data_IF_839941985881
#
_entry.id   IF_839941985881
#
_cell.length_a   1.000
_cell.length_b   1.000
_cell.length_c   1.000
_cell.angle_alpha   90.00
_cell.angle_beta   90.00
_cell.angle_gamma   90.00
#
_symmetry.space_group_name_H-M   'P 1'
#
loop_
_entity.id
_entity.type
_entity.pdbx_description
1 polymer ?
#
# COMPACT_ATOMS: atom_id res chain seq x y z
N UNK A 1 -59.99 4.63 -27.63
CA UNK A 1 -59.50 3.98 -29.13
C UNK A 1 -57.95 3.32 -28.49
N UNK A 2 -58.45 1.67 -28.45
CA UNK A 2 -57.54 0.65 -27.57
C UNK A 2 -55.85 0.74 -28.99
N UNK A 3 -54.96 1.10 -28.00
CA UNK A 3 -53.62 0.45 -28.53
C UNK A 3 -52.63 -0.73 -27.71
N UNK A 4 -53.01 -1.93 -28.16
CA UNK A 4 -52.38 -3.24 -27.11
C UNK A 4 -50.80 -3.35 -27.38
N UNK A 5 -50.38 -3.30 -26.17
CA UNK A 5 -49.01 -3.92 -25.48
C UNK A 5 -48.50 -4.91 -26.68
N UNK A 6 -47.56 -4.96 -27.10
CA UNK A 6 -46.85 -6.21 -27.57
C UNK A 6 -45.44 -6.61 -26.45
N UNK A 7 -46.12 -7.35 -25.86
CA UNK A 7 -44.90 -8.27 -25.29
C UNK A 7 -44.22 -9.07 -25.72
N UNK A 8 -42.63 -8.79 -26.31
CA UNK A 8 -41.85 -9.71 -26.84
C UNK A 8 -41.49 -10.79 -25.63
N UNK A 9 -41.66 -11.69 -26.12
CA UNK A 9 -41.09 -13.00 -25.53
C UNK A 9 -39.72 -13.41 -25.74
N UNK A 10 -38.97 -12.78 -25.24
CA UNK A 10 -37.01 -13.35 -25.06
C UNK A 10 -37.32 -15.28 -24.55
N UNK A 11 -36.65 -16.47 -25.65
CA UNK A 11 -36.73 -17.85 -25.69
C UNK A 11 -35.05 -17.50 -24.82
N UNK A 12 -35.12 -18.48 -24.27
CA UNK A 12 -34.25 -19.05 -23.29
C UNK A 12 -33.08 -19.40 -24.57
N UNK A 13 -31.45 -18.95 -24.58
CA UNK A 13 -30.31 -19.75 -25.64
C UNK A 13 -30.07 -20.79 -24.91
N UNK A 14 -29.82 -22.14 -26.04
CA UNK A 14 -29.59 -23.36 -25.57
C UNK A 14 -27.77 -23.08 -25.77
N UNK A 15 -27.42 -23.31 -24.34
CA UNK A 15 -25.97 -23.78 -24.46
C UNK A 15 -26.36 -25.61 -24.78
N UNK A 16 -25.15 -25.16 -25.64
CA UNK A 16 -24.69 -26.63 -25.89
C UNK A 16 -23.48 -27.63 -25.34
N UNK A 17 -24.21 -28.12 -25.01
CA UNK A 17 -23.40 -29.58 -24.31
C UNK A 17 -21.92 -29.78 -25.73
N UNK A 18 -20.28 -29.83 -24.99
CA UNK A 18 -19.58 -30.25 -25.28
C UNK A 18 -19.86 -31.78 -25.89
N UNK A 19 -19.35 -32.26 -27.16
CA UNK A 19 -19.99 -33.59 -27.57
C UNK A 19 -18.62 -34.63 -26.93
N UNK A 20 -19.86 -35.86 -27.04
CA UNK A 20 -19.11 -36.92 -25.88
C UNK A 20 -18.23 -37.69 -26.43
N UNK A 21 -17.67 -37.60 -27.58
CA UNK A 21 -16.71 -38.57 -28.47
C UNK A 21 -15.34 -37.65 -27.41
N UNK A 22 -15.02 -37.08 -27.34
CA UNK A 22 -13.72 -36.85 -27.04
C UNK A 22 -13.23 -37.18 -25.33
N UNK A 23 -14.22 -37.27 -24.74
CA UNK A 23 -14.13 -37.25 -23.05
C UNK A 23 -14.10 -39.05 -22.70
N UNK A 24 -14.39 -40.04 -23.69
CA UNK A 24 -14.53 -41.36 -23.49
C UNK A 24 -12.88 -42.21 -23.96
N UNK A 25 -11.97 -41.15 -24.64
CA UNK A 25 -10.79 -41.84 -25.30
C UNK A 25 -10.00 -41.78 -24.31
N UNK A 26 -9.61 -40.36 -23.44
CA UNK A 26 -8.78 -40.44 -22.47
C UNK A 26 -9.06 -40.83 -20.49
N UNK A 27 -9.86 -42.02 -20.73
CA UNK A 27 -10.26 -42.36 -19.68
C UNK A 27 -9.75 -43.74 -19.70
N UNK A 28 -9.15 -44.93 -20.63
CA UNK A 28 -8.56 -45.55 -20.81
C UNK A 28 -7.28 -45.94 -20.55
N UNK A 29 -6.39 -45.12 -20.10
CA UNK A 29 -4.84 -44.97 -19.93
C UNK A 29 -4.71 -44.97 -18.95
N UNK A 30 -5.11 -44.93 -17.58
CA UNK A 30 -3.77 -44.64 -16.47
C UNK A 30 -4.75 -45.77 -15.13
N UNK A 31 -3.47 -46.77 -15.27
CA UNK A 31 -3.76 -47.74 -14.09
C UNK A 31 -3.07 -46.79 -12.65
N UNK A 32 -4.15 -46.37 -12.21
CA UNK A 32 -3.37 -45.54 -11.01
C UNK A 32 -2.80 -46.59 -9.87
N UNK A 33 -1.45 -46.34 -10.22
CA UNK A 33 -0.27 -46.74 -9.45
C UNK A 33 -0.81 -45.82 -8.22
N UNK A 34 -1.02 -46.14 -7.38
CA UNK A 34 -1.17 -45.79 -5.46
C UNK A 34 0.41 -44.90 -5.32
N UNK A 35 0.56 -43.73 -6.28
CA UNK A 35 2.14 -43.09 -5.96
C UNK A 35 1.97 -42.46 -4.60
N UNK A 36 3.28 -42.28 -3.89
CA UNK A 36 3.10 -41.55 -2.73
C UNK A 36 3.25 -40.18 -3.18
N UNK A 37 2.12 -39.03 -2.12
CA UNK A 37 1.85 -38.52 -2.38
C UNK A 37 2.78 -37.14 -2.64
N UNK A 38 3.11 -36.29 -3.17
CA UNK A 38 3.93 -35.87 -3.10
C UNK A 38 3.94 -34.34 -2.47
N UNK A 39 5.08 -34.18 -0.97
CA UNK A 39 5.36 -33.21 -0.40
C UNK A 39 5.62 -32.05 -0.99
N UNK A 40 5.34 -30.89 -0.72
CA UNK A 40 6.06 -29.61 -1.31
C UNK A 40 6.12 -28.79 0.31
N UNK A 41 7.14 -27.69 0.34
CA UNK A 41 6.75 -26.75 1.12
C UNK A 41 5.62 -25.71 1.04
N UNK A 42 5.19 -25.43 2.02
CA UNK A 42 3.63 -24.37 1.82
C UNK A 42 4.10 -23.16 1.39
N UNK A 43 5.29 -22.54 1.74
CA UNK A 43 5.87 -21.38 0.80
C UNK A 43 6.00 -21.55 -0.77
N UNK A 44 6.38 -22.85 -1.68
CA UNK A 44 6.49 -22.71 -2.74
C UNK A 44 5.15 -23.18 -3.13
N UNK A 45 4.39 -24.54 -2.66
CA UNK A 45 3.06 -24.69 -3.11
C UNK A 45 2.38 -23.46 -3.78
N UNK A 46 2.26 -22.46 -2.77
CA UNK A 46 1.64 -20.90 -3.09
C UNK A 46 2.10 -20.08 -4.19
N UNK A 47 3.22 -20.01 -4.49
CA UNK A 47 3.77 -19.55 -5.66
C UNK A 47 3.52 -20.52 -6.84
N UNK A 48 3.74 -21.90 -7.24
CA UNK A 48 3.48 -22.75 -7.57
C UNK A 48 2.29 -22.38 -7.99
N UNK A 49 1.44 -22.60 -6.92
CA UNK A 49 -0.08 -22.74 -7.41
C UNK A 49 -0.80 -20.98 -8.36
N UNK A 50 0.19 -20.13 -8.32
CA UNK A 50 -0.05 -18.57 -8.83
C UNK A 50 -0.78 -18.13 -7.33
N UNK A 51 -1.35 -18.96 -6.25
CA UNK A 51 -1.79 -17.79 -4.97
C UNK A 51 -1.46 -16.86 -4.50
N UNK A 52 -0.11 -16.58 -4.16
CA UNK A 52 0.97 -15.37 -4.58
C UNK A 52 1.99 -15.20 -5.44
N UNK A 53 2.48 -13.98 -5.59
CA UNK A 53 3.20 -13.77 -6.61
C UNK A 53 4.59 -13.68 -6.15
N UNK A 54 5.55 -14.68 -4.60
CA UNK A 54 6.72 -14.62 -4.35
C UNK A 54 6.67 -15.58 -3.60
N UNK A 55 7.66 -16.17 -2.94
CA UNK A 55 7.84 -17.13 -1.70
C UNK A 55 8.28 -16.23 -0.47
N UNK A 56 8.37 -14.68 -0.57
CA UNK A 56 8.63 -13.52 0.52
C UNK A 56 7.68 -12.96 0.77
N UNK A 57 6.42 -13.12 -0.17
CA UNK A 57 5.20 -13.05 -0.15
C UNK A 57 4.26 -13.89 0.84
N UNK A 58 4.41 -15.44 0.39
CA UNK A 58 4.05 -16.52 1.01
C UNK A 58 4.54 -16.61 2.31
N UNK A 59 5.33 -16.69 2.76
CA UNK A 59 6.20 -16.57 4.03
C UNK A 59 5.32 -15.81 4.85
N UNK A 60 5.35 -14.42 4.59
CA UNK A 60 4.78 -13.58 5.40
C UNK A 60 3.68 -13.29 6.05
N UNK A 61 2.50 -14.40 4.71
CA UNK A 61 1.16 -14.58 4.71
C UNK A 61 0.84 -15.87 5.85
N UNK A 62 1.70 -16.49 5.19
CA UNK A 62 2.00 -17.82 6.53
C UNK A 62 2.07 -17.86 8.16
N UNK A 63 3.47 -16.68 7.97
CA UNK A 63 3.79 -16.24 9.64
C UNK A 63 2.77 -15.29 10.29
N UNK A 64 2.07 -14.76 9.27
CA UNK A 64 0.49 -13.79 9.82
C UNK A 64 -0.43 -14.68 10.07
N UNK A 65 -0.53 -16.33 9.51
CA UNK A 65 -1.65 -16.92 9.86
C UNK A 65 -2.35 -17.08 8.75
N UNK A 66 -2.61 -16.34 7.82
CA UNK A 66 -2.96 -16.21 6.73
C UNK A 66 -3.72 -17.03 5.52
N UNK A 67 -3.31 -18.45 5.59
CA UNK A 67 -2.94 -19.20 5.19
C UNK A 67 -3.46 -20.72 5.89
N UNK A 68 -4.59 -21.05 5.86
CA UNK A 68 -5.60 -22.40 5.99
C UNK A 68 -5.04 -23.54 4.61
N UNK A 69 -4.30 -24.77 5.64
CA UNK A 69 -4.56 -25.92 4.74
C UNK A 69 -5.52 -26.61 5.22
N UNK A 70 -5.96 -27.89 4.51
CA UNK A 70 -7.48 -28.54 4.82
C UNK A 70 -7.94 -27.84 6.33
N UNK A 71 -8.27 -26.66 5.97
CA UNK A 71 -8.85 -25.86 7.19
C UNK A 71 -8.00 -25.76 8.50
N UNK A 72 -6.80 -25.90 8.43
CA UNK A 72 -6.50 -26.25 9.45
C UNK A 72 -4.89 -24.67 9.22
N UNK A 73 -5.03 -23.84 10.10
CA UNK A 73 -3.73 -22.70 10.34
C UNK A 73 -2.13 -23.48 10.20
N UNK A 74 -1.67 -23.02 9.41
CA UNK A 74 -0.33 -22.97 9.52
C UNK A 74 0.33 -21.94 9.55
N UNK A 75 1.75 -21.41 10.23
CA UNK A 75 2.29 -20.62 11.05
C UNK A 75 4.00 -20.44 10.27
N UNK A 76 3.98 -22.41 10.21
CA UNK A 76 5.66 -22.56 9.16
C UNK A 76 5.55 -22.49 8.09
N UNK A 77 6.37 -21.40 7.50
CA UNK A 77 6.72 -21.17 5.60
C UNK A 77 6.95 -22.88 5.33
N UNK A 78 8.03 -23.43 6.21
CA UNK A 78 8.60 -24.50 5.85
C UNK A 78 7.65 -26.34 5.73
N UNK A 79 6.75 -25.62 6.19
CA UNK A 79 5.88 -26.68 6.37
C UNK A 79 5.44 -27.79 5.33
N UNK A 80 5.54 -28.76 5.44
CA UNK A 80 5.58 -29.86 4.56
C UNK A 80 4.11 -30.45 3.91
N UNK A 81 3.39 -29.85 2.73
CA UNK A 81 1.99 -30.42 2.45
C UNK A 81 1.82 -31.04 1.16
N UNK A 82 0.44 -31.83 1.37
CA UNK A 82 0.30 -32.51 -0.24
C UNK A 82 0.28 -31.67 -0.77
N UNK A 83 0.74 -32.05 -2.08
CA UNK A 83 0.89 -31.22 -3.49
C UNK A 83 -0.46 -30.80 -3.94
N UNK A 84 -1.89 -31.85 -3.65
CA UNK A 84 -3.17 -31.55 -3.97
C UNK A 84 -4.19 -31.08 -2.96
N UNK A 85 -3.31 -30.51 -1.78
CA UNK A 85 -3.73 -29.95 -0.18
C UNK A 85 -4.45 -28.81 -0.81
N UNK A 86 -5.95 -28.90 -0.23
CA UNK A 86 -6.73 -27.08 -0.24
C UNK A 86 -6.37 -26.20 0.76
N UNK A 87 -5.92 -25.26 -0.30
CA UNK A 87 -4.98 -23.83 0.44
C UNK A 87 -6.85 -22.67 0.25
N UNK A 88 -6.46 -22.29 1.69
CA UNK A 88 -7.20 -20.99 1.63
C UNK A 88 -7.23 -20.01 2.36
N UNK A 89 -7.17 -19.14 1.80
CA UNK A 89 -6.15 -17.62 2.20
C UNK A 89 -7.59 -16.75 3.12
N UNK A 90 -7.10 -16.21 4.20
CA UNK A 90 -7.74 -15.35 5.20
C UNK A 90 -7.62 -14.08 4.92
N UNK A 91 -8.64 -13.63 4.93
CA UNK A 91 -8.80 -11.89 4.19
C UNK A 91 -8.52 -12.09 3.02
N UNK A 92 -8.57 -11.22 2.75
CA UNK A 92 -8.66 -10.50 0.93
C UNK A 92 -7.05 -9.67 0.80
N UNK A 93 -6.51 -10.11 -0.14
CA UNK A 93 -5.33 -9.95 -0.42
C UNK A 93 -5.56 -8.54 -0.46
N UNK A 94 -3.98 -7.73 0.06
CA UNK A 94 -4.13 -6.22 0.79
C UNK A 94 -3.73 -5.80 -1.41
N UNK A 95 -4.82 -4.94 -0.95
CA UNK A 95 -4.39 -3.86 -2.41
C UNK A 95 -3.15 -3.39 -3.01
N UNK A 96 -2.73 -3.20 -1.86
CA UNK A 96 -1.02 -2.14 -1.86
C UNK A 96 -0.31 -3.26 -0.92
N UNK A 97 1.00 -3.25 -1.23
CA UNK A 97 2.28 -3.75 -1.00
C UNK A 97 2.11 -4.32 0.57
N UNK A 98 1.66 -2.63 1.41
CA UNK A 98 1.23 -2.65 3.49
C UNK A 98 0.32 -2.14 3.08
N UNK A 99 0.04 -2.11 4.31
CA UNK A 99 -1.48 -1.10 4.80
C UNK A 99 -1.58 0.31 4.52
N UNK A 100 -0.39 0.81 4.53
CA UNK A 100 0.00 2.48 4.31
C UNK A 100 -0.86 2.62 2.93
N UNK A 101 -0.47 2.20 1.97
CA UNK A 101 -1.34 2.59 0.68
C UNK A 101 -3.16 2.82 1.13
N UNK A 102 -3.95 2.17 1.73
CA UNK A 102 -4.82 2.60 1.98
C UNK A 102 -5.33 3.83 2.28
N UNK A 103 -4.29 4.16 3.59
CA UNK A 103 -4.50 5.53 4.08
C UNK A 103 -3.65 6.39 2.65
N UNK A 104 -2.95 6.54 2.00
CA UNK A 104 -2.58 7.06 0.86
C UNK A 104 -3.86 7.50 -0.57
N UNK A 105 -4.29 6.31 -0.38
CA UNK A 105 -5.80 6.23 -1.42
C UNK A 105 -6.44 7.00 -0.85
N UNK A 106 -6.94 7.03 0.59
CA UNK A 106 -8.01 7.71 1.31
C UNK A 106 -8.13 9.34 0.76
N UNK A 107 -6.60 9.59 1.43
CA UNK A 107 -6.29 10.94 0.92
C UNK A 107 -6.37 11.38 -0.60
N UNK A 108 -6.04 10.66 -1.31
CA UNK A 108 -5.93 11.12 -2.99
C UNK A 108 -7.40 11.46 -2.88
N UNK A 109 -8.63 10.18 -2.60
CA UNK A 109 -10.38 10.17 -3.02
C UNK A 109 -10.37 11.30 -2.11
N UNK A 110 -10.13 11.25 -1.08
CA UNK A 110 -10.44 12.57 -0.01
C UNK A 110 -10.86 14.19 -0.82
N UNK A 111 -9.40 13.87 -1.31
CA UNK A 111 -8.90 16.06 -1.57
C UNK A 111 -8.81 15.73 -3.87
N UNK A 112 -9.51 14.55 -4.04
CA UNK A 112 -9.76 14.43 -5.44
C UNK A 112 -8.23 14.92 -6.01
N UNK A 113 -7.05 14.27 -5.03
CA UNK A 113 -6.21 14.49 -6.10
C UNK A 113 -5.41 13.18 -7.31
N UNK A 114 -5.47 14.29 -8.72
CA UNK A 114 -4.87 13.14 -9.78
C UNK A 114 -3.19 13.40 -9.21
N UNK A 115 -2.75 12.21 -9.59
CA UNK A 115 -1.33 11.66 -9.67
C UNK A 115 -1.30 11.33 -10.97
N UNK A 116 -1.73 10.73 -12.00
CA UNK A 116 -1.88 10.21 -13.37
C UNK A 116 -0.74 11.69 -14.19
N UNK A 117 0.46 10.41 -14.88
CA UNK A 117 1.27 11.19 -15.33
C UNK A 117 2.82 12.28 -14.40
N UNK A 118 2.07 12.22 -12.96
CA UNK A 118 2.92 12.74 -12.12
C UNK A 118 4.32 12.65 -11.42
N UNK A 119 5.38 13.33 -11.23
CA UNK A 119 6.14 13.19 -10.16
C UNK A 119 6.30 13.15 -9.03
N UNK A 120 5.80 12.12 -8.48
CA UNK A 120 5.96 12.04 -6.89
C UNK A 120 7.28 11.59 -5.77
N UNK A 121 7.28 12.28 -4.91
CA UNK A 121 8.39 12.01 -3.86
C UNK A 121 7.72 11.22 -2.64
N UNK A 122 8.03 9.82 -2.67
CA UNK A 122 7.54 9.27 -1.26
C UNK A 122 8.84 9.43 0.06
N UNK A 123 8.40 9.95 1.13
CA UNK A 123 9.22 10.12 2.15
C UNK A 123 9.31 9.20 3.43
N UNK A 124 9.58 8.10 3.59
CA UNK A 124 9.62 6.83 5.10
C UNK A 124 9.15 6.15 3.96
N UNK A 125 9.37 5.13 2.87
CA UNK A 125 9.09 4.68 1.92
C UNK A 125 8.42 3.10 2.48
N UNK A 126 9.65 2.80 3.07
CA UNK A 126 9.69 1.93 4.27
C UNK A 126 9.36 0.58 3.07
N UNK A 127 8.30 -0.15 3.39
CA UNK A 127 8.05 -1.28 2.23
C UNK A 127 7.32 -1.17 1.30
N UNK A 128 7.27 0.13 1.06
CA UNK A 128 6.62 0.52 -0.13
C UNK A 128 4.70 0.97 -0.82
N UNK A 129 3.92 0.99 0.57
CA UNK A 129 3.28 0.93 0.75
C UNK A 129 2.46 2.30 -0.24
N UNK A 130 2.83 3.35 0.22
CA UNK A 130 2.60 4.84 -0.79
C UNK A 130 3.24 4.69 -1.93
N UNK A 131 4.47 4.17 -2.20
CA UNK A 131 4.97 4.18 -3.55
C UNK A 131 4.17 2.95 -4.12
N UNK A 132 3.44 1.89 -3.85
CA UNK A 132 2.84 1.37 -4.53
C UNK A 132 1.32 2.00 -5.03
N UNK A 133 0.58 2.86 -4.52
CA UNK A 133 -0.10 3.22 -4.42
C UNK A 133 -0.12 4.21 -5.54
N UNK A 134 0.75 5.13 -5.12
CA UNK A 134 1.19 6.45 -6.14
C UNK A 134 1.25 5.42 -7.85
N UNK A 135 1.81 4.42 -7.91
CA UNK A 135 2.09 3.83 -9.12
C UNK A 135 1.07 3.18 -9.35
N UNK A 136 -0.04 2.81 -8.70
CA UNK A 136 -1.34 1.90 -9.28
C UNK A 136 -2.40 3.30 -9.60
N UNK A 137 -1.92 4.15 -9.24
CA UNK A 137 -3.26 5.47 -9.29
C UNK A 137 -2.56 6.36 -10.40
N UNK A 138 -1.02 5.77 -11.16
CA UNK A 138 -0.57 6.24 -12.95
C UNK A 138 0.68 7.41 -12.32
N UNK A 139 0.81 7.13 -11.18
CA UNK A 139 2.27 8.03 -11.56
C UNK A 139 3.58 7.85 -12.48
N UNK A 140 3.87 8.66 -13.26
CA UNK A 140 4.57 8.58 -14.43
C UNK A 140 6.03 8.59 -13.32
N UNK A 141 6.38 8.63 -12.11
CA UNK A 141 7.72 8.43 -11.29
C UNK A 141 7.37 8.85 -10.27
N UNK A 142 7.71 7.93 -9.68
CA UNK A 142 8.27 7.87 -7.64
C UNK A 142 9.35 7.72 -7.25
N UNK A 143 9.89 9.17 -6.78
CA UNK A 143 11.13 8.90 -5.91
C UNK A 143 10.97 8.91 -4.56
N UNK A 144 11.36 7.46 -3.57
CA UNK A 144 11.42 6.90 -2.53
C UNK A 144 11.93 7.16 -1.81
N UNK A 145 12.46 7.67 -0.94
CA UNK A 145 13.75 8.07 0.35
C UNK A 145 13.15 7.04 1.40
N UNK A 146 14.08 6.58 2.34
CA UNK A 146 14.08 5.62 3.19
C UNK A 146 15.43 5.97 4.46
N UNK A 147 15.46 6.29 5.33
CA UNK A 147 16.57 5.86 6.05
C UNK A 147 17.22 3.76 6.22
N UNK A 148 16.49 3.30 6.33
CA UNK A 148 16.76 1.66 6.32
C UNK A 148 17.09 1.34 4.85
N UNK A 149 16.89 -0.40 5.07
CA UNK A 149 17.74 -0.52 3.61
C UNK A 149 17.05 -1.74 3.34
N UNK A 150 16.70 -2.53 2.27
CA UNK A 150 16.19 -3.69 1.65
C UNK A 150 15.04 -3.88 2.10
N UNK A 151 14.06 -3.01 2.77
CA UNK A 151 12.66 -2.84 3.14
C UNK A 151 11.67 -2.93 2.26
N UNK A 152 11.75 -2.48 1.25
CA UNK A 152 10.94 -2.11 0.12
C UNK A 152 10.43 -3.33 -0.58
N UNK A 153 9.25 -3.58 -0.75
CA UNK A 153 8.98 -4.87 -1.52
C UNK A 153 9.46 -5.47 -2.58
N UNK A 154 9.79 -6.32 -3.25
CA UNK A 154 10.42 -6.35 -4.52
C UNK A 154 9.84 -6.06 -5.75
N UNK A 155 8.12 -6.06 -6.15
CA UNK A 155 7.88 -5.77 -7.12
C UNK A 155 8.13 -4.28 -7.29
N UNK A 156 7.75 -3.26 -5.84
CA UNK A 156 7.68 -1.92 -6.29
C UNK A 156 8.96 -1.67 -6.59
N UNK A 157 9.91 -2.13 -5.57
CA UNK A 157 12.00 -2.07 -5.81
C UNK A 157 12.44 -1.95 -7.14
N UNK A 158 11.63 -2.47 -7.95
CA UNK A 158 12.22 -3.31 -9.43
C UNK A 158 11.27 -2.58 -10.61
N UNK A 159 9.96 -1.88 -10.40
CA UNK A 159 9.07 -0.61 -11.11
C UNK A 159 10.10 0.07 -11.82
N UNK A 160 9.58 0.14 -13.50
CA UNK A 160 10.79 1.17 -13.90
C UNK A 160 10.75 2.33 -13.45
N UNK A 161 9.60 2.91 -12.67
CA UNK A 161 9.08 4.02 -12.54
C UNK A 161 9.61 4.60 -11.36
N UNK A 162 10.07 3.66 -10.25
CA UNK A 162 10.52 3.68 -8.77
C UNK A 162 12.13 4.04 -8.92
N UNK A 163 12.45 4.82 -8.35
CA UNK A 163 13.47 5.97 -7.58
C UNK A 163 13.93 5.43 -6.65
N UNK A 164 14.69 4.33 -5.72
CA UNK A 164 14.69 4.32 -4.71
C UNK A 164 15.91 4.78 -4.25
N UNK A 165 16.33 5.66 -2.87
CA UNK A 165 16.98 6.41 -2.01
C UNK A 165 16.92 5.68 -1.05
N UNK A 166 17.97 4.58 -0.62
CA UNK A 166 17.86 3.90 0.90
C UNK A 166 18.59 4.50 1.43
N UNK A 167 18.94 4.35 2.67
CA UNK A 167 19.99 5.00 3.91
C UNK A 167 19.75 6.72 3.77
N UNK A 168 19.40 6.70 3.27
CA UNK A 168 19.18 8.57 3.00
C UNK A 168 17.94 9.24 4.33
N UNK A 169 19.17 10.21 5.17
CA UNK A 169 17.87 10.68 5.88
C UNK A 169 17.37 11.77 5.05
N UNK A 170 16.09 12.15 5.45
CA UNK A 170 15.03 13.01 4.67
C UNK A 170 15.56 14.30 5.20
N UNK A 171 15.98 14.38 6.92
CA UNK A 171 16.59 15.53 7.32
C UNK A 171 17.35 16.26 6.51
N UNK A 172 18.59 15.83 5.51
CA UNK A 172 19.58 15.99 5.05
C UNK A 172 19.30 16.60 3.18
N UNK A 173 18.42 15.39 2.96
CA UNK A 173 18.22 16.01 1.42
C UNK A 173 18.34 17.14 0.94
N UNK A 174 18.86 17.38 -0.23
CA UNK A 174 19.24 18.11 -1.03
C UNK A 174 18.43 18.19 -2.56
N UNK A 175 18.32 19.41 -3.07
CA UNK A 175 17.76 19.03 -4.33
C UNK A 175 18.88 18.42 -5.37
N UNK A 176 20.25 17.89 -5.38
CA UNK A 176 20.67 17.08 -5.83
C UNK A 176 20.48 15.85 -5.68
N UNK A 177 20.58 15.29 -4.73
CA UNK A 177 20.09 14.20 -4.33
C UNK A 177 18.77 13.72 -4.80
N UNK A 178 17.75 14.39 -4.79
CA UNK A 178 16.21 14.28 -5.10
C UNK A 178 16.26 14.12 -6.35
N UNK A 179 17.34 14.84 -7.22
CA UNK A 179 17.41 15.04 -8.55
C UNK A 179 16.66 16.00 -9.99
N UNK A 180 15.39 15.38 -9.46
CA UNK A 180 14.03 16.23 -10.14
C UNK A 180 13.17 16.66 -9.48
N UNK A 181 12.14 17.73 -9.48
CA UNK A 181 10.99 18.02 -9.00
C UNK A 181 9.97 17.55 -8.92
N UNK A 182 8.94 17.17 -7.73
CA UNK A 182 8.34 16.50 -7.16
C UNK A 182 6.68 17.78 -7.65
N UNK A 183 5.74 16.93 -8.18
CA UNK A 183 4.10 17.31 -8.19
C UNK A 183 3.58 17.80 -7.22
N UNK A 184 3.52 16.15 -6.22
CA UNK A 184 3.09 15.78 -5.06
C UNK A 184 4.35 15.34 -4.01
N UNK A 185 4.38 15.38 -2.77
CA UNK A 185 5.00 14.73 -1.83
C UNK A 185 4.21 14.01 -0.60
N UNK A 186 4.66 12.84 -0.77
CA UNK A 186 3.56 12.39 0.22
C UNK A 186 4.89 11.71 1.72
N UNK A 187 4.40 11.82 2.53
CA UNK A 187 5.56 11.60 4.20
C UNK A 187 4.45 10.81 4.72
N UNK A 188 5.46 9.43 5.11
CA UNK A 188 4.74 8.52 6.32
C UNK A 188 6.17 8.19 7.18
N UNK A 189 6.56 8.82 8.06
CA UNK A 189 7.62 9.19 8.67
C UNK A 189 7.98 8.75 10.07
N UNK A 190 8.59 7.56 10.81
CA UNK A 190 8.53 6.84 12.03
C UNK A 190 9.84 7.27 12.86
N UNK A 191 9.58 7.39 13.90
CA UNK A 191 10.81 7.92 14.80
C UNK A 191 11.48 9.29 15.09
N UNK A 192 10.54 10.13 14.00
CA UNK A 192 11.01 11.25 14.16
C UNK A 192 9.86 12.51 14.00
N UNK A 193 9.76 13.45 14.24
CA UNK A 193 8.79 14.47 14.13
C UNK A 193 8.86 14.58 12.60
N UNK A 194 7.52 15.01 11.97
CA UNK A 194 7.61 15.48 10.49
C UNK A 194 8.03 16.91 10.18
N UNK A 195 7.80 17.60 11.61
CA UNK A 195 7.95 19.11 11.43
C UNK A 195 9.44 19.19 10.99
N UNK A 196 10.41 18.25 11.79
CA UNK A 196 12.10 18.22 11.47
C UNK A 196 12.42 17.57 9.57
N UNK A 197 11.33 17.24 9.11
CA UNK A 197 11.57 16.71 7.83
C UNK A 197 10.89 17.31 6.51
N UNK A 198 9.57 18.43 7.21
CA UNK A 198 8.94 18.73 5.65
C UNK A 198 10.15 20.27 5.47
N UNK A 199 11.18 20.88 5.95
CA UNK A 199 11.55 21.94 5.63
C UNK A 199 12.44 21.57 4.47
N UNK A 200 13.31 20.38 4.91
CA UNK A 200 14.25 19.85 3.92
C UNK A 200 13.54 19.46 2.43
N UNK A 201 13.00 18.29 2.74
CA UNK A 201 12.29 17.45 1.65
C UNK A 201 11.50 18.77 0.65
N UNK A 202 10.89 19.43 1.21
CA UNK A 202 9.96 20.79 0.63
C UNK A 202 10.81 21.66 -0.45
N UNK A 203 12.16 22.13 0.08
CA UNK A 203 12.82 23.06 -0.25
C UNK A 203 13.54 22.33 -1.37
N UNK A 204 14.03 21.12 -1.30
CA UNK A 204 14.47 20.45 -2.42
C UNK A 204 13.74 19.78 -3.54
N UNK A 205 12.54 19.48 -3.16
CA UNK A 205 11.85 18.91 -4.20
C UNK A 205 10.30 19.77 -4.97
N UNK A 206 10.48 20.92 -4.25
CA UNK A 206 9.55 21.71 -4.81
C UNK A 206 10.87 22.84 -5.12
N UNK A 207 9.94 24.08 -6.32
CA UNK A 207 10.59 25.26 -6.73
C UNK A 207 10.43 26.01 -5.50
N UNK A 208 11.54 26.75 -5.98
CA UNK A 208 12.24 27.97 -4.27
C UNK A 208 11.47 28.81 -3.89
N UNK A 209 10.25 29.17 -4.82
CA UNK A 209 9.04 30.47 -4.06
C UNK A 209 8.25 30.43 -5.85
N UNK A 210 7.62 31.41 -5.54
CA UNK A 210 6.52 32.16 -6.48
C UNK A 210 5.51 31.13 -7.41
N UNK A 211 5.11 31.65 -8.44
CA UNK A 211 4.12 30.70 -9.07
C UNK A 211 4.42 29.54 -9.71
N UNK A 212 5.81 28.85 -9.83
CA UNK A 212 5.85 27.71 -10.12
C UNK A 212 5.77 26.57 -8.75
N UNK A 213 5.47 27.13 -8.05
CA UNK A 213 5.55 26.44 -6.78
C UNK A 213 3.60 25.93 -6.06
N UNK A 214 2.80 27.17 -6.58
CA UNK A 214 1.12 27.36 -6.51
C UNK A 214 0.86 25.78 -7.06
N UNK A 215 -0.26 25.55 -6.24
CA UNK A 215 -0.68 24.56 -6.05
C UNK A 215 -0.37 23.51 -6.24
N UNK A 216 1.17 23.28 -6.04
CA UNK A 216 1.68 22.50 -5.47
C UNK A 216 1.26 21.09 -3.80
N UNK A 217 1.62 19.95 -3.99
CA UNK A 217 0.85 19.15 -2.98
C UNK A 217 1.35 18.73 -1.93
N UNK A 218 1.68 18.53 -0.62
CA UNK A 218 2.15 17.90 0.32
C UNK A 218 0.90 16.88 1.45
N UNK A 219 0.93 15.81 0.90
CA UNK A 219 0.57 14.89 2.20
C UNK A 219 1.00 14.23 3.17
N UNK A 220 0.90 14.40 4.71
CA UNK A 220 1.43 14.27 5.80
C UNK A 220 0.52 13.19 6.52
N UNK A 221 1.08 11.64 6.79
CA UNK A 221 0.19 11.15 8.19
C UNK A 221 1.51 11.47 9.10
N UNK A 222 0.27 12.10 9.51
CA UNK A 222 0.63 12.56 11.00
C UNK A 222 0.20 11.46 12.28
N UNK A 223 1.20 11.70 12.73
CA UNK A 223 1.68 10.06 13.87
C UNK A 223 1.78 11.19 15.45
N UNK A 224 0.63 11.18 15.89
CA UNK A 224 0.77 12.03 17.50
C UNK A 224 1.77 11.34 18.60
N UNK A 225 2.35 9.84 18.31
CA UNK A 225 3.15 9.33 19.02
C UNK A 225 4.50 9.99 19.00
N UNK A 226 4.77 10.63 17.67
CA UNK A 226 5.75 11.24 17.16
C UNK A 226 6.26 12.69 17.57
N UNK A 227 5.05 12.98 17.01
CA UNK A 227 4.71 14.57 17.76
C UNK A 227 4.58 15.34 18.78
N UNK A 228 3.76 14.34 19.86
CA UNK A 228 3.39 15.04 21.53
C UNK A 228 4.56 14.46 22.40
N UNK A 229 4.67 15.35 22.98
CA UNK A 229 5.77 15.31 23.56
C UNK A 229 5.68 13.37 24.39
N UNK A 230 6.96 13.30 25.30
CA UNK A 230 7.38 11.88 25.81
C UNK A 230 6.23 12.11 26.92
N UNK A 231 5.37 12.59 27.74
CA UNK A 231 4.74 12.64 28.57
C UNK A 231 3.53 12.36 28.20
N UNK A 232 3.12 12.48 27.02
CA UNK A 232 1.58 12.01 26.62
C UNK A 232 1.52 10.75 25.87
N UNK A 233 3.05 10.15 25.48
CA UNK A 233 3.06 8.45 25.00
C UNK A 233 2.83 7.72 25.84
N UNK A 234 2.16 7.08 26.44
CA UNK A 234 1.69 6.01 27.00
C UNK A 234 2.28 4.43 27.12
N UNK A 235 1.97 3.13 27.76
CA UNK A 235 2.34 2.21 27.80
C UNK A 235 2.28 1.42 26.44
N UNK A 236 3.29 0.97 25.58
CA UNK A 236 3.17 0.24 24.23
C UNK A 236 3.09 1.26 23.28
N UNK A 237 3.57 2.72 23.54
CA UNK A 237 3.65 4.06 22.23
C UNK A 237 2.91 4.89 21.86
N UNK A 238 1.71 4.63 22.37
CA UNK A 238 -0.14 5.27 22.43
C UNK A 238 -0.39 6.23 23.21
N UNK A 239 -0.49 7.52 22.12
CA UNK A 239 -0.99 8.50 23.08
C UNK A 239 -2.35 8.41 22.65
N UNK A 240 -3.32 8.81 23.65
CA UNK A 240 -4.30 8.54 24.35
C UNK A 240 -5.14 9.52 24.47
N UNK A 241 -4.61 10.50 24.24
CA UNK A 241 -4.94 11.86 25.29
C UNK A 241 -5.73 12.83 23.71
N UNK A 242 -6.72 13.24 23.74
CA UNK A 242 -7.42 13.64 22.57
C UNK A 242 -6.73 15.09 22.33
N UNK A 243 -6.17 15.63 23.07
CA UNK A 243 -5.70 17.06 22.92
C UNK A 243 -4.36 17.12 22.59
N UNK A 244 -3.90 15.82 23.16
CA UNK A 244 -2.61 15.91 22.70
C UNK A 244 -2.59 15.53 21.20
N UNK A 245 -2.94 14.28 20.91
CA UNK A 245 -3.46 14.02 19.02
C UNK A 245 -3.62 15.53 18.14
N UNK A 246 -4.68 16.09 18.54
CA UNK A 246 -5.04 17.33 18.03
C UNK A 246 -3.95 18.38 18.06
N UNK A 247 -3.40 18.84 18.98
CA UNK A 247 -1.67 19.59 19.49
C UNK A 247 -1.07 18.62 18.40
N UNK A 248 -0.72 17.47 18.10
CA UNK A 248 0.48 17.33 17.48
C UNK A 248 0.20 17.33 15.71
N UNK A 249 -1.16 17.65 15.50
CA UNK A 249 -1.78 18.26 14.23
C UNK A 249 -1.49 19.28 14.02
N UNK A 250 -1.57 20.57 14.87
CA UNK A 250 -1.96 21.88 15.04
C UNK A 250 -0.15 22.46 14.92
N UNK A 251 0.59 21.23 15.39
CA UNK A 251 2.01 21.59 15.17
C UNK A 251 2.49 21.29 13.87
N UNK A 252 2.18 19.93 13.24
CA UNK A 252 2.07 19.98 11.95
C UNK A 252 2.15 20.88 10.55
N UNK A 253 0.57 21.49 11.18
CA UNK A 253 -0.06 22.43 10.37
C UNK A 253 1.15 23.78 10.49
N UNK A 254 1.05 24.09 11.81
CA UNK A 254 2.43 25.39 12.20
C UNK A 254 3.71 25.29 11.17
N UNK A 255 4.15 23.94 11.21
CA UNK A 255 4.94 24.04 10.23
C UNK A 255 5.04 23.84 9.09
N UNK A 256 4.13 23.37 8.31
CA UNK A 256 3.69 23.70 6.96
C UNK A 256 2.52 25.36 6.16
N UNK A 257 2.29 25.93 7.10
CA UNK A 257 2.16 27.69 7.35
C UNK A 257 3.64 28.19 7.27
N UNK A 258 4.79 27.66 8.04
CA UNK A 258 6.04 28.40 7.93
C UNK A 258 6.76 28.51 6.98
N UNK A 259 6.29 27.19 5.73
CA UNK A 259 6.88 27.00 4.62
C UNK A 259 5.84 27.44 3.34
N UNK A 260 5.04 28.17 3.62
CA UNK A 260 3.89 28.80 2.91
C UNK A 260 3.01 28.24 2.32
N UNK A 261 2.57 27.42 2.91
CA UNK A 261 1.12 26.29 2.52
C UNK A 261 -0.16 27.59 2.65
N UNK A 262 -0.75 27.65 1.34
CA UNK A 262 -1.85 28.29 1.67
C UNK A 262 -3.29 27.96 2.35
N UNK A 263 -3.33 26.80 2.18
CA UNK A 263 -4.45 26.10 2.83
C UNK A 263 -4.15 24.16 2.96
N UNK A 264 -4.87 24.11 4.26
CA UNK A 264 -4.56 23.12 5.23
C UNK A 264 -6.02 22.55 5.45
N UNK A 265 -5.61 21.28 5.63
CA UNK A 265 -7.20 20.41 5.69
C UNK A 265 -6.66 19.03 6.13
N UNK A 266 -7.69 18.58 7.15
CA UNK A 266 -7.38 17.57 7.99
C UNK A 266 -8.48 16.55 7.75
N UNK A 267 -8.18 15.41 7.85
CA UNK A 267 -9.01 13.96 7.84
C UNK A 267 -8.17 12.76 8.79
N UNK A 268 -8.84 11.70 8.91
CA UNK A 268 -8.75 10.98 10.51
C UNK A 268 -7.91 9.70 9.23
N UNK A 269 -7.06 9.24 9.62
CA UNK A 269 -6.50 7.73 8.88
C UNK A 269 -7.45 6.55 8.46
N UNK A 270 -8.14 6.51 7.72
CA UNK A 270 -9.15 5.07 7.47
C UNK A 270 -8.84 3.55 8.20
N UNK A 271 -7.28 3.21 8.94
CA UNK A 271 -6.83 2.59 9.67
C UNK A 271 -5.71 3.48 10.82
N UNK A 272 -6.05 2.23 11.93
CA UNK A 272 -5.02 2.84 13.27
C UNK A 272 -3.94 2.51 12.53
N UNK A 273 -2.89 3.14 13.38
CA UNK A 273 -1.37 3.03 13.30
C UNK A 273 -1.07 1.41 13.86
N UNK A 274 0.12 0.53 13.41
CA UNK A 274 0.25 -0.26 14.06
C UNK A 274 0.26 -0.78 15.24
N UNK A 275 0.27 0.11 16.56
CA UNK A 275 0.36 -0.48 17.70
C UNK A 275 -1.24 0.13 17.99
N UNK A 276 -1.58 0.59 17.19
CA UNK A 276 -3.03 0.93 17.49
C UNK A 276 -3.29 2.67 17.91
N UNK A 277 -2.27 3.48 17.97
CA UNK A 277 -2.55 4.86 17.66
C UNK A 277 -3.56 5.34 16.29
N UNK A 278 -4.01 6.53 17.27
CA UNK A 278 -5.11 7.14 15.92
C UNK A 278 -4.27 7.88 15.29
N UNK A 279 -3.97 8.18 14.16
CA UNK A 279 -3.22 8.71 13.01
C UNK A 279 -4.33 9.54 11.66
N UNK A 280 -3.37 10.81 11.54
CA UNK A 280 -4.08 11.70 10.86
C UNK A 280 -3.27 11.92 9.67
N UNK A 281 -4.46 12.24 8.52
CA UNK A 281 -4.18 12.78 7.13
C UNK A 281 -3.95 14.00 6.93
N UNK A 282 -2.99 14.83 6.92
CA UNK A 282 -2.98 16.38 6.17
C UNK A 282 -2.52 16.79 5.45
N UNK A 283 -3.08 17.34 4.28
CA UNK A 283 -3.02 17.79 2.94
C UNK A 283 -2.51 19.44 3.25
N UNK A 284 -1.54 19.71 2.81
CA UNK A 284 -1.16 21.57 2.75
C UNK A 284 -1.11 21.45 0.81
N UNK A 285 -1.54 22.63 0.85
CA UNK A 285 -0.99 23.28 -0.81
C UNK A 285 -0.35 24.58 -0.63
N UNK A 286 0.49 24.75 -1.75
CA UNK A 286 1.09 25.76 -1.46
C UNK A 286 0.61 26.91 -2.90
#
# INVERSE_FOLDING_TARGET
MIQREMVQHFAPERVLAPSSHIAKQRLADKRFRCGAKVKLRLDKLLVERGIVASRERAQALIIAGKVLVNEQKLDKAGAQVVSDAVVRMLGEDLKYVSRGGLKLERALEHWNIDVNAKICLDVGASTGGFTDCLLQHGAARVIAIDTGYGQMDFKVRHDPRVRLLEKTNARYVTRQIIGEMADLIVVDVAFISATLVLPPVVNAAFPPSGDERRGRKVIILVKPQFEAGREFVGKGGIVRDEAAQLASVEKVKGALEGLGCSRLDVIDSPILGAEGNREFLLQGVF
#
